data_IF_875119282468
#
_entry.id   IF_875119282468
#
_cell.length_a   1.000
_cell.length_b   1.000
_cell.length_c   1.000
_cell.angle_alpha   90.00
_cell.angle_beta   90.00
_cell.angle_gamma   90.00
#
_symmetry.space_group_name_H-M   'P 1'
#
loop_
_entity.id
_entity.type
_entity.pdbx_description
1 polymer ?
#
# COMPACT_ATOMS: atom_id res chain seq x y z
N UNK A 1 -7.68 2.82 -4.98
CA UNK A 1 -6.71 3.40 -4.87
C UNK A 1 -5.28 3.36 -6.24
N UNK A 2 -5.10 1.96 -6.83
CA UNK A 2 -4.49 1.74 -7.73
C UNK A 2 -5.34 1.39 -9.04
N UNK A 3 -4.76 1.72 -10.54
CA UNK A 3 -5.49 0.91 -11.12
C UNK A 3 -4.90 -1.10 -11.37
N UNK A 4 -6.00 -1.86 -11.93
CA UNK A 4 -5.90 -2.79 -11.93
C UNK A 4 -4.41 -3.21 -12.21
N UNK A 5 -3.46 -4.19 -11.49
CA UNK A 5 -2.09 -4.29 -12.12
C UNK A 5 -0.93 -3.41 -12.22
N UNK A 6 -1.88 -2.10 -11.56
CA UNK A 6 0.00 -1.37 -11.65
C UNK A 6 -0.13 -0.66 -9.64
N UNK A 7 1.37 -0.26 -9.72
CA UNK A 7 1.72 0.03 -8.44
C UNK A 7 1.31 1.55 -8.72
N UNK A 8 0.80 2.35 -9.59
CA UNK A 8 1.15 3.75 -9.53
C UNK A 8 0.15 4.68 -8.99
N UNK A 9 0.17 5.49 -8.26
CA UNK A 9 -1.15 6.10 -7.31
C UNK A 9 -2.01 6.79 -8.36
N UNK A 10 -3.21 6.54 -8.15
CA UNK A 10 -3.90 7.44 -8.96
C UNK A 10 -4.31 8.90 -8.23
N UNK A 11 -4.79 9.60 -8.67
CA UNK A 11 -5.06 10.96 -8.02
C UNK A 11 -6.01 10.86 -6.90
N UNK A 12 -7.47 10.27 -6.78
CA UNK A 12 -7.76 9.97 -5.65
C UNK A 12 -6.70 9.33 -4.39
N UNK A 13 -5.85 8.29 -5.00
CA UNK A 13 -5.47 8.05 -3.92
C UNK A 13 -4.32 8.89 -3.09
N UNK A 14 -4.28 9.65 -3.76
CA UNK A 14 -3.31 10.86 -3.54
C UNK A 14 -3.79 11.64 -2.47
N UNK A 15 -5.01 11.97 -3.04
CA UNK A 15 -5.82 13.18 -2.62
C UNK A 15 -6.04 12.65 -0.36
N UNK A 16 -6.47 11.11 -0.76
CA UNK A 16 -6.83 10.52 0.19
C UNK A 16 -5.71 10.56 1.33
N UNK A 17 -4.10 10.25 0.87
CA UNK A 17 -3.35 10.19 1.32
C UNK A 17 -2.76 11.72 2.11
N UNK A 18 -3.26 12.59 0.99
CA UNK A 18 -2.91 14.30 1.99
C UNK A 18 -3.69 13.95 2.80
N UNK A 19 -4.99 13.21 3.27
CA UNK A 19 -5.38 13.69 4.28
C UNK A 19 -4.88 12.51 4.98
N UNK A 20 -4.56 11.49 5.41
CA UNK A 20 -3.74 10.77 5.92
C UNK A 20 -2.62 11.44 6.30
N UNK A 21 -1.84 12.08 5.71
CA UNK A 21 -0.34 13.17 6.04
C UNK A 21 -0.82 13.90 7.09
N UNK A 22 -1.70 14.61 7.08
CA UNK A 22 -2.08 15.83 8.35
C UNK A 22 -2.27 14.82 9.42
N UNK A 23 -2.92 13.93 9.49
CA UNK A 23 -3.14 12.92 10.35
C UNK A 23 -1.90 12.80 11.22
N UNK A 24 -1.17 12.56 10.61
CA UNK A 24 0.44 11.59 10.84
C UNK A 24 0.89 12.66 11.50
N UNK A 25 0.84 14.15 10.76
CA UNK A 25 1.55 15.26 11.78
C UNK A 25 1.28 15.50 12.21
N UNK A 26 -0.44 15.33 13.15
CA UNK A 26 -0.93 15.62 14.56
C UNK A 26 -0.47 14.80 15.04
N UNK A 27 -0.50 13.56 15.11
CA UNK A 27 -0.15 12.42 15.56
C UNK A 27 1.33 11.93 15.65
N UNK A 28 2.25 12.41 16.21
CA UNK A 28 3.63 12.39 15.70
C UNK A 28 4.12 11.43 16.46
N UNK A 29 3.58 10.64 17.07
CA UNK A 29 4.27 9.66 18.18
C UNK A 29 3.98 8.05 17.38
N UNK A 30 3.10 8.19 16.39
CA UNK A 30 2.19 7.10 15.96
C UNK A 30 3.43 6.48 14.59
N UNK A 31 3.85 5.19 14.65
CA UNK A 31 4.67 3.89 13.98
C UNK A 31 3.42 3.31 13.41
N UNK A 32 3.80 2.89 12.25
CA UNK A 32 3.06 2.12 11.46
C UNK A 32 3.23 1.51 9.97
N UNK A 33 2.60 0.15 9.52
CA UNK A 33 3.07 -0.60 8.91
C UNK A 33 2.27 -0.10 7.40
N UNK A 34 2.54 -0.14 5.97
CA UNK A 34 2.02 -0.22 5.09
C UNK A 34 2.02 -1.45 4.31
N UNK A 35 0.68 -1.81 4.00
CA UNK A 35 0.32 -2.94 3.39
C UNK A 35 -0.15 -3.04 2.31
N UNK A 36 1.09 -3.72 1.33
CA UNK A 36 0.24 -3.92 -0.10
C UNK A 36 -0.38 -5.04 -0.40
N UNK A 37 -1.77 -5.26 -0.94
CA UNK A 37 -2.11 -6.25 -1.06
C UNK A 37 -2.74 -6.62 -2.93
N UNK A 38 -2.78 -7.67 -2.96
CA UNK A 38 -3.09 -8.01 -4.52
C UNK A 38 -4.26 -9.26 -4.53
N UNK A 39 -5.04 -9.06 -5.42
CA UNK A 39 -6.22 -10.30 -5.62
C UNK A 39 -5.59 -11.12 -7.17
N UNK A 40 -6.37 -12.01 -7.54
CA UNK A 40 -7.06 -12.42 -8.54
C UNK A 40 -5.68 -13.34 -9.10
N UNK A 41 -4.57 -13.52 -8.37
CA UNK A 41 -3.26 -14.52 -8.74
C UNK A 41 -4.02 -16.22 -8.31
N UNK A 42 -3.90 -16.77 -8.78
CA UNK A 42 -3.75 -19.12 -9.03
C UNK A 42 -3.41 -18.78 -7.40
N UNK A 43 -3.66 -19.75 -6.63
CA UNK A 43 -3.20 -20.18 -5.09
C UNK A 43 -1.54 -20.14 -4.94
N UNK A 44 -1.02 -21.07 -6.20
CA UNK A 44 0.21 -21.40 -5.86
C UNK A 44 1.06 -19.74 -6.32
N UNK A 45 0.28 -18.73 -6.63
CA UNK A 45 1.18 -17.62 -6.81
C UNK A 45 0.59 -16.37 -6.26
N UNK A 46 1.72 -15.98 -4.93
CA UNK A 46 1.07 -15.02 -4.23
C UNK A 46 1.21 -13.96 -4.62
N UNK A 47 2.12 -13.36 -5.53
CA UNK A 47 2.24 -12.34 -6.26
C UNK A 47 2.02 -12.29 -7.26
N UNK A 48 1.43 -10.44 -7.66
CA UNK A 48 1.18 -10.30 -9.32
C UNK A 48 2.13 -9.47 -10.01
N UNK A 49 1.87 -9.65 -11.20
CA UNK A 49 2.97 -9.04 -11.63
C UNK A 49 2.73 -7.34 -11.63
N UNK A 50 3.70 -6.71 -11.78
CA UNK A 50 4.20 -5.21 -11.76
C UNK A 50 3.40 -4.64 -13.24
N UNK A 51 2.06 -4.45 -13.98
CA UNK A 51 2.64 -4.03 -14.82
C UNK A 51 3.33 -2.53 -14.95
N UNK A 52 3.75 -1.96 -14.30
CA UNK A 52 4.84 -0.38 -14.47
C UNK A 52 6.92 -1.03 -14.38
N UNK A 53 6.50 -2.12 -13.42
CA UNK A 53 8.35 -2.98 -13.54
C UNK A 53 8.24 -3.97 -14.48
N UNK A 54 7.17 -4.88 -14.64
CA UNK A 54 6.98 -5.92 -15.30
C UNK A 54 7.68 -7.66 -14.51
N UNK A 55 8.32 -6.90 -12.78
CA UNK A 55 8.58 -8.28 -12.08
C UNK A 55 7.23 -8.27 -11.13
N UNK A 56 7.25 -9.90 -10.34
CA UNK A 56 6.35 -10.21 -9.79
C UNK A 56 6.32 -10.05 -8.14
N UNK A 57 6.10 -8.64 -8.21
CA UNK A 57 6.33 -7.87 -6.65
C UNK A 57 5.00 -6.81 -6.43
N UNK A 58 4.09 -6.92 -6.87
CA UNK A 58 2.95 -5.83 -7.41
C UNK A 58 2.20 -5.59 -5.72
N UNK A 59 2.44 -6.63 -4.95
CA UNK A 59 2.16 -5.80 -3.41
C UNK A 59 3.15 -4.77 -2.70
N UNK A 60 4.11 -5.31 -3.19
CA UNK A 60 5.20 -4.59 -2.32
C UNK A 60 5.27 -3.42 -2.74
N UNK A 61 5.50 -3.19 -3.88
CA UNK A 61 5.63 -1.92 -5.36
C UNK A 61 4.40 -0.77 -4.79
N UNK A 62 3.37 -1.58 -4.69
CA UNK A 62 1.95 -0.86 -4.33
C UNK A 62 2.61 0.09 -2.97
N UNK A 63 2.36 -0.69 -1.94
CA UNK A 63 3.27 -0.19 -0.69
C UNK A 63 4.42 0.70 -1.00
N UNK A 64 4.94 0.69 -1.41
CA UNK A 64 6.16 1.65 -1.22
C UNK A 64 6.05 2.48 -2.08
N UNK A 65 5.11 2.94 -3.04
CA UNK A 65 4.48 3.56 -3.66
C UNK A 65 3.97 5.02 -2.59
N UNK A 66 3.26 4.05 -1.65
CA UNK A 66 2.64 4.79 -0.98
C UNK A 66 3.56 5.31 0.36
N UNK A 67 4.58 4.14 0.73
CA UNK A 67 5.64 4.57 1.29
C UNK A 67 6.64 6.31 0.46
N UNK A 68 6.91 6.17 -0.59
CA UNK A 68 7.68 7.38 -1.16
C UNK A 68 7.03 8.51 -0.65
N UNK A 69 5.34 8.45 -1.36
CA UNK A 69 4.32 9.34 -1.58
C UNK A 69 4.27 9.96 0.42
N UNK A 70 4.25 9.54 1.14
CA UNK A 70 4.44 10.08 2.21
C UNK A 70 5.24 10.66 2.82
N UNK A 71 6.79 10.09 2.37
CA UNK A 71 7.88 10.45 2.71
C UNK A 71 8.37 11.59 1.79
N UNK A 72 8.04 12.08 0.54
CA UNK A 72 7.66 12.93 -0.52
C UNK A 72 6.56 14.31 0.64
N UNK A 73 6.03 13.96 1.64
CA UNK A 73 4.96 14.84 2.24
C UNK A 73 5.40 15.26 3.96
N UNK A 74 6.56 14.69 3.56
CA UNK A 74 7.54 15.00 4.74
C UNK A 74 7.55 14.02 6.25
N UNK A 75 7.03 12.96 5.98
CA UNK A 75 6.64 12.08 7.20
C UNK A 75 7.75 11.08 7.36
N UNK A 76 8.13 11.26 8.67
CA UNK A 76 9.88 10.31 8.92
C UNK A 76 9.62 9.42 8.83
N UNK A 77 10.39 8.47 8.29
CA UNK A 77 10.72 7.41 7.23
C UNK A 77 10.93 6.41 8.58
N UNK A 78 11.59 6.67 9.72
CA UNK A 78 11.49 5.71 10.73
C UNK A 78 10.24 5.70 11.58
N UNK A 79 8.83 5.91 11.36
CA UNK A 79 8.15 6.32 12.09
C UNK A 79 7.31 5.31 11.09
N UNK A 80 8.01 4.77 9.69
CA UNK A 80 6.95 3.70 8.37
C UNK A 80 7.54 2.90 8.28
N UNK A 81 7.14 1.71 8.03
CA UNK A 81 7.30 0.41 7.39
C UNK A 81 6.57 0.20 6.09
N UNK A 82 7.35 -1.02 5.32
CA UNK A 82 6.31 -1.08 4.36
C UNK A 82 6.56 -2.51 3.84
N UNK A 83 5.35 -3.35 3.32
CA UNK A 83 5.68 -4.83 3.15
C UNK A 83 4.43 -5.31 1.96
N UNK A 84 4.93 -6.14 1.17
CA UNK A 84 4.04 -6.66 0.34
C UNK A 84 3.16 -8.11 0.68
N UNK A 85 2.08 -8.52 1.16
CA UNK A 85 1.28 -9.24 1.43
C UNK A 85 0.96 -9.94 0.47
N UNK A 86 1.02 -9.29 -0.92
CA UNK A 86 0.38 -10.94 -2.03
C UNK A 86 -1.08 -10.91 -1.85
N UNK A 87 -1.74 -11.92 -1.95
CA UNK A 87 -2.66 -12.37 -1.87
C UNK A 87 -3.31 -12.99 -0.55
N UNK A 88 -2.35 -13.25 0.55
CA UNK A 88 -2.24 -13.76 1.30
C UNK A 88 -2.95 -13.50 2.44
N UNK A 89 -3.99 -12.47 2.22
CA UNK A 89 -4.57 -12.17 3.26
C UNK A 89 -6.07 -11.20 2.70
N UNK A 90 -6.80 -11.90 2.19
CA UNK A 90 -8.13 -11.26 1.40
C UNK A 90 -9.29 -10.92 2.15
N UNK A 91 -10.04 -10.27 2.22
CA UNK A 91 -10.67 -10.15 2.39
C UNK A 91 -12.40 -10.41 2.62
N UNK A 92 -12.40 -11.31 1.51
CA UNK A 92 -13.75 -12.42 1.08
C UNK A 92 -14.34 -11.30 0.58
N UNK A 93 -14.23 -9.77 0.18
CA UNK A 93 -15.58 -9.05 -0.49
C UNK A 93 -15.43 -8.94 -2.03
N UNK A 94 -14.60 -9.52 -2.89
CA UNK A 94 -14.42 -9.67 -3.97
C UNK A 94 -13.00 -8.98 -4.22
N UNK A 95 -12.74 -9.30 -5.56
CA UNK A 95 -11.53 -8.33 -5.88
C UNK A 95 -10.87 -7.01 -6.05
N UNK A 96 -12.22 -5.97 -6.19
CA UNK A 96 -11.90 -4.48 -5.93
C UNK A 96 -11.00 -4.67 -4.53
N UNK A 97 -11.71 -5.07 -3.45
CA UNK A 97 -11.40 -4.75 -2.06
C UNK A 97 -10.00 -5.85 -1.47
N UNK A 98 -9.54 -6.72 -2.35
CA UNK A 98 -8.50 -7.23 -2.62
C UNK A 98 -7.22 -6.47 -2.59
N UNK A 99 -7.54 -5.62 -3.95
CA UNK A 99 -6.71 -4.39 -4.36
C UNK A 99 -6.37 -3.55 -3.75
N UNK A 100 -5.89 -3.54 -2.74
CA UNK A 100 -5.64 -2.47 -1.82
C UNK A 100 -4.29 -2.36 -1.08
N UNK A 101 -4.14 -1.90 -0.16
CA UNK A 101 -3.08 -1.41 0.70
C UNK A 101 -4.00 -0.54 1.42
N UNK A 102 -3.10 -1.01 2.83
CA UNK A 102 -3.41 -0.76 4.33
C UNK A 102 -2.78 -0.32 5.19
N UNK A 103 -2.95 0.90 6.07
CA UNK A 103 -2.24 1.40 7.26
C UNK A 103 -2.56 0.91 8.68
N UNK A 104 -1.82 0.45 9.12
CA UNK A 104 -1.43 -0.53 10.22
C UNK A 104 -0.78 -0.06 11.30
N UNK A 105 -1.52 0.61 11.93
CA UNK A 105 -0.50 0.85 13.78
C UNK A 105 -0.07 0.20 14.24
N UNK A 106 1.42 0.53 14.36
CA UNK A 106 1.88 -1.17 14.95
C UNK A 106 2.85 -0.45 16.42
N UNK A 107 2.46 0.98 16.68
CA UNK A 107 2.84 1.72 18.09
C UNK A 107 2.33 2.73 17.76
N UNK A 108 1.72 3.15 19.25
CA UNK A 108 1.46 4.30 19.96
C UNK A 108 2.04 5.24 21.17
#
# INVERSE_FOLDING_TARGET
MFERGSSKLTFQAKTQLDKIAKLLFKYKKLEFEIQGHVCCTPPYQKEAIDRETRKRNLSQNRAESVFKYLSFKKIPKKRVTFKGYGNTVPLGKGSEYDRRVELVITKN
#
